data_IF_648987812081
#
_entry.id   IF_648987812081
#
_cell.length_a   1.000
_cell.length_b   1.000
_cell.length_c   1.000
_cell.angle_alpha   90.00
_cell.angle_beta   90.00
_cell.angle_gamma   90.00
#
_symmetry.space_group_name_H-M   'P 1'
#
loop_
_entity.id
_entity.type
_entity.pdbx_description
1 polymer ?
#
# COMPACT_ATOMS: atom_id res chain seq x y z
N UNK A 1 7.82 35.09 -2.23
CA UNK A 1 7.41 34.21 -1.85
C UNK A 1 7.08 34.10 -2.96
N UNK A 2 7.33 32.51 -3.51
CA UNK A 2 7.02 31.60 -4.27
C UNK A 2 7.82 30.61 -4.37
N UNK A 3 6.97 29.55 -3.50
CA UNK A 3 7.75 28.58 -2.91
C UNK A 3 6.08 27.03 -2.90
N UNK A 4 5.32 27.48 -3.07
CA UNK A 4 4.60 26.15 -3.27
C UNK A 4 4.18 25.23 -4.15
N UNK A 5 4.49 25.82 -5.68
CA UNK A 5 4.91 24.87 -6.68
C UNK A 5 6.09 23.56 -7.09
N UNK A 6 6.70 24.35 -6.61
CA UNK A 6 8.04 23.20 -6.26
C UNK A 6 7.84 22.23 -5.64
N UNK A 7 7.12 22.24 -4.29
CA UNK A 7 6.69 21.09 -3.43
C UNK A 7 5.86 20.29 -4.18
N UNK A 8 4.68 20.53 -4.67
CA UNK A 8 3.55 19.93 -5.31
C UNK A 8 4.29 19.22 -6.91
N UNK A 9 5.28 19.96 -7.51
CA UNK A 9 6.23 19.29 -8.79
C UNK A 9 7.09 17.95 -8.34
N UNK A 10 7.70 18.05 -7.01
CA UNK A 10 8.44 17.07 -6.45
C UNK A 10 7.48 16.13 -5.94
N UNK A 11 6.19 16.41 -5.04
CA UNK A 11 5.08 15.16 -4.77
C UNK A 11 4.60 14.35 -6.04
N UNK A 12 4.80 15.15 -7.37
CA UNK A 12 4.11 14.13 -8.42
C UNK A 12 4.95 13.29 -9.00
N UNK A 13 6.58 13.86 -9.33
CA UNK A 13 7.42 13.33 -9.15
C UNK A 13 7.69 11.87 -8.57
N UNK A 14 7.67 12.29 -7.37
CA UNK A 14 7.61 11.03 -6.19
C UNK A 14 6.48 10.07 -6.41
N UNK A 15 5.42 10.31 -6.92
CA UNK A 15 4.66 9.28 -6.83
C UNK A 15 4.31 8.78 -8.25
N UNK A 16 4.73 9.45 -9.45
CA UNK A 16 5.12 8.36 -10.86
C UNK A 16 6.12 7.90 -10.55
N UNK A 17 7.12 7.86 -9.75
CA UNK A 17 8.60 6.91 -9.78
C UNK A 17 7.60 5.52 -9.06
N UNK A 18 6.87 5.92 -7.70
CA UNK A 18 6.67 4.89 -6.86
C UNK A 18 6.08 4.50 -8.15
N UNK A 19 4.84 4.35 -8.76
CA UNK A 19 3.80 4.03 -10.07
C UNK A 19 4.42 2.86 -10.86
N UNK A 20 5.62 4.02 -11.15
CA UNK A 20 6.78 2.49 -12.42
C UNK A 20 6.97 1.88 -11.43
N UNK A 21 8.34 1.55 -10.00
CA UNK A 21 8.30 0.53 -9.24
C UNK A 21 7.31 -0.24 -8.92
N UNK A 22 6.14 -0.05 -8.73
CA UNK A 22 4.89 -0.78 -8.72
C UNK A 22 4.74 -1.86 -9.78
N UNK A 23 4.59 -0.91 -10.88
CA UNK A 23 4.84 -1.64 -12.18
C UNK A 23 5.68 -2.46 -13.28
N UNK A 24 6.97 -2.40 -12.27
CA UNK A 24 7.95 -3.32 -12.70
C UNK A 24 7.60 -4.81 -11.84
N UNK A 25 7.09 -4.95 -10.63
CA UNK A 25 6.55 -5.88 -10.27
C UNK A 25 4.90 -6.66 -10.26
N UNK A 26 4.35 -5.46 -10.45
CA UNK A 26 2.96 -6.11 -10.62
C UNK A 26 1.83 -5.88 -11.67
N UNK A 27 3.11 -5.50 -12.92
CA UNK A 27 2.90 -5.07 -14.35
C UNK A 27 1.67 -3.38 -14.39
N UNK A 28 0.89 -3.35 -15.18
CA UNK A 28 0.33 -1.89 -15.62
C UNK A 28 -0.74 -1.66 -14.63
N UNK A 29 -1.41 -3.36 -14.16
CA UNK A 29 -2.76 -3.11 -13.25
C UNK A 29 -2.16 -3.04 -11.92
N UNK A 30 -1.94 -1.91 -11.39
CA UNK A 30 -2.07 -1.99 -9.72
C UNK A 30 -3.19 -2.34 -9.36
N UNK A 31 -3.26 -4.01 -8.27
CA UNK A 31 -4.54 -3.81 -7.55
C UNK A 31 -4.92 -2.58 -6.79
N UNK A 32 -6.18 -2.50 -6.51
CA UNK A 32 -6.91 -1.38 -5.87
C UNK A 32 -6.41 -1.63 -4.60
N UNK A 33 -5.86 -0.79 -3.65
CA UNK A 33 -5.41 -0.79 -2.19
C UNK A 33 -6.84 -0.78 -1.59
N UNK A 34 -7.60 -2.19 -1.32
CA UNK A 34 -8.36 -2.94 -0.58
C UNK A 34 -7.98 -3.18 0.87
N UNK A 35 -6.79 -3.30 0.98
CA UNK A 35 -6.19 -3.45 2.43
C UNK A 35 -5.27 -2.72 2.60
N UNK A 36 -5.69 -1.36 3.74
CA UNK A 36 -4.85 -0.78 4.31
C UNK A 36 -4.87 -1.56 5.62
N UNK A 37 -3.99 -2.02 5.86
CA UNK A 37 -4.20 -2.87 7.22
C UNK A 37 -4.60 -2.00 8.66
N UNK A 38 -5.70 -1.80 8.32
CA UNK A 38 -5.72 -0.96 9.88
C UNK A 38 -5.33 -1.27 10.76
N UNK A 39 -4.65 -0.44 11.71
CA UNK A 39 -3.68 -0.64 12.84
C UNK A 39 -4.74 -1.42 13.96
N UNK A 40 -5.74 -2.67 13.58
CA UNK A 40 -6.62 -3.18 14.02
C UNK A 40 -5.42 -4.79 14.64
N UNK A 41 -4.89 -4.10 16.05
CA UNK A 41 -4.40 -5.06 17.01
C UNK A 41 -3.51 -5.98 17.00
N UNK A 42 -2.22 -6.10 17.31
CA UNK A 42 -1.64 -7.11 17.64
C UNK A 42 -1.52 -8.16 18.17
N UNK A 43 -2.85 -8.58 17.96
CA UNK A 43 -3.58 -9.99 18.88
C UNK A 43 -4.08 -10.95 18.03
N UNK A 44 -3.65 -12.24 18.44
CA UNK A 44 -3.99 -13.54 17.45
C UNK A 44 -5.53 -13.50 16.82
N UNK A 45 -6.47 -13.07 16.84
CA UNK A 45 -7.36 -12.63 16.75
C UNK A 45 -7.85 -12.76 15.23
N UNK A 46 -7.00 -12.62 14.18
CA UNK A 46 -7.31 -12.89 12.41
C UNK A 46 -6.69 -14.52 12.39
N UNK A 47 -5.72 -14.68 12.80
CA UNK A 47 -4.95 -16.20 13.18
C UNK A 47 -6.02 -17.25 13.21
N UNK A 48 -6.62 -16.73 15.11
CA UNK A 48 -7.58 -17.87 15.52
C UNK A 48 -8.97 -17.69 14.11
N UNK A 49 -9.61 -17.17 13.25
CA UNK A 49 -10.66 -16.58 12.83
C UNK A 49 -10.34 -17.54 11.66
N UNK A 50 -9.05 -17.12 11.08
CA UNK A 50 -8.64 -17.55 9.51
C UNK A 50 -7.79 -18.88 9.56
N UNK A 51 -7.53 -19.69 10.86
CA UNK A 51 -6.87 -20.39 10.54
C UNK A 51 -7.84 -21.95 9.86
N UNK A 52 -6.77 -22.71 9.36
CA UNK A 52 -7.80 -23.96 8.60
C UNK A 52 -8.28 -24.94 9.68
N UNK A 53 -9.50 -25.85 8.98
CA UNK A 53 -9.96 -26.26 10.17
C UNK A 53 -9.43 -27.68 10.14
N UNK A 54 -8.14 -28.12 9.30
CA UNK A 54 -7.40 -28.84 9.92
C UNK A 54 -5.77 -28.62 10.79
N UNK A 55 -5.31 -27.60 11.57
CA UNK A 55 -4.87 -26.95 12.06
C UNK A 55 -5.17 -27.55 13.55
N UNK A 56 -4.33 -28.93 14.15
CA UNK A 56 -4.58 -29.08 15.43
C UNK A 56 -2.82 -29.07 15.96
#
# INVERSE_FOLDING_TARGET
MNEPVDDAAAAAAQEAARRRRLAEVFGEVLPEADDEPTAAHRDDQWYLENRPPHHE
#
